data_IF_383718033893
#
_entry.id   IF_383718033893
#
_cell.length_a   1.000
_cell.length_b   1.000
_cell.length_c   1.000
_cell.angle_alpha   90.00
_cell.angle_beta   90.00
_cell.angle_gamma   90.00
#
_symmetry.space_group_name_H-M   'P 1'
#
loop_
_entity.id
_entity.type
_entity.pdbx_description
1 polymer ?
#
# COMPACT_ATOMS: atom_id res chain seq x y z
N UNK A 1 -12.16 -0.13 -15.67
CA UNK A 1 -11.14 -0.69 -14.60
C UNK A 1 -11.72 -1.96 -13.78
N UNK A 2 -11.82 -3.10 -13.82
CA UNK A 2 -12.01 -3.38 -12.73
C UNK A 2 -11.41 -3.81 -11.33
N UNK A 3 -11.96 -2.69 -9.90
CA UNK A 3 -11.04 -2.93 -8.73
C UNK A 3 -10.95 -4.54 -8.58
N UNK A 4 -10.06 -5.21 -8.88
CA UNK A 4 -10.67 -6.96 -8.42
C UNK A 4 -10.35 -7.42 -7.22
N UNK A 5 -9.05 -6.63 -7.16
CA UNK A 5 -8.10 -7.46 -6.43
C UNK A 5 -7.62 -7.59 -5.14
N UNK A 6 -8.13 -6.74 -4.08
CA UNK A 6 -7.70 -6.94 -2.36
C UNK A 6 -8.32 -8.71 -2.21
N UNK A 7 -9.49 -8.75 -2.73
CA UNK A 7 -10.24 -10.16 -2.63
C UNK A 7 -9.84 -11.52 -3.08
N UNK A 8 -8.99 -11.32 -4.03
CA UNK A 8 -8.57 -12.58 -4.44
C UNK A 8 -7.08 -13.51 -3.77
N UNK A 9 -6.52 -11.95 -3.11
CA UNK A 9 -5.18 -12.43 -2.34
C UNK A 9 -5.73 -12.62 -1.09
N UNK A 10 -7.07 -12.27 -0.39
CA UNK A 10 -7.43 -12.89 0.46
C UNK A 10 -7.83 -14.49 0.68
N UNK A 11 -8.28 -14.38 0.10
CA UNK A 11 -9.55 -15.80 -1.07
C UNK A 11 -8.17 -17.42 -0.82
N UNK A 12 -6.52 -16.95 -1.58
CA UNK A 12 -6.05 -18.05 -1.66
C UNK A 12 -5.31 -18.16 -0.65
N UNK A 13 -5.94 -19.32 0.72
CA UNK A 13 -5.08 -19.43 1.88
C UNK A 13 -4.01 -19.69 1.61
N UNK A 14 -3.29 -20.01 0.80
CA UNK A 14 -1.70 -20.89 0.94
C UNK A 14 -0.63 -19.87 0.53
N UNK A 15 -0.86 -18.73 0.26
CA UNK A 15 0.25 -17.63 0.45
C UNK A 15 1.15 -17.43 1.54
N UNK A 16 0.76 -18.15 2.71
CA UNK A 16 1.91 -18.14 4.03
C UNK A 16 2.94 -18.86 3.89
N UNK A 17 2.75 -20.13 2.42
CA UNK A 17 4.18 -20.58 2.70
C UNK A 17 5.09 -20.10 0.79
N UNK A 18 4.61 -19.22 0.58
CA UNK A 18 5.50 -18.64 -0.46
C UNK A 18 6.77 -17.72 0.91
N UNK A 19 7.59 -18.23 0.87
CA UNK A 19 8.96 -17.52 1.60
C UNK A 19 9.22 -16.60 0.64
N UNK A 20 8.77 -15.17 0.67
CA UNK A 20 9.75 -13.99 0.35
C UNK A 20 10.44 -14.00 1.39
N UNK A 21 11.84 -13.67 0.93
CA UNK A 21 12.46 -13.62 2.09
C UNK A 21 12.36 -12.50 2.89
N UNK A 22 12.11 -12.74 4.11
CA UNK A 22 11.85 -11.17 4.76
C UNK A 22 13.19 -10.49 4.99
N UNK A 23 13.32 -9.69 3.79
CA UNK A 23 13.99 -8.16 4.02
C UNK A 23 13.99 -7.66 5.54
N UNK A 24 13.73 -8.42 6.32
CA UNK A 24 13.97 -8.45 7.42
C UNK A 24 15.61 -7.50 7.76
N UNK A 25 15.99 -7.00 7.38
CA UNK A 25 16.83 -6.71 8.00
C UNK A 25 17.14 -5.48 7.87
N UNK A 26 17.00 -4.45 8.81
CA UNK A 26 18.50 -3.97 8.88
C UNK A 26 17.98 -4.02 9.92
N UNK A 27 18.17 -4.55 11.40
CA UNK A 27 19.13 -4.26 12.46
C UNK A 27 19.90 -3.75 11.99
N UNK A 28 19.96 -2.49 12.31
CA UNK A 28 21.08 -1.81 12.22
C UNK A 28 21.67 -1.69 13.63
N UNK A 29 22.33 -2.44 14.24
CA UNK A 29 23.14 -2.69 14.96
C UNK A 29 24.48 -1.80 14.98
N UNK A 30 24.54 -0.60 15.32
CA UNK A 30 25.09 0.76 14.84
C UNK A 30 27.33 0.20 14.59
N UNK A 31 27.20 1.09 13.85
CA UNK A 31 28.90 0.94 13.95
C UNK A 31 28.92 2.38 12.92
N UNK A 32 29.20 3.21 14.72
CA UNK A 32 29.79 4.37 14.20
C UNK A 32 31.23 4.32 13.63
N UNK A 33 31.56 4.80 11.86
CA UNK A 33 33.17 5.19 11.97
C UNK A 33 32.90 5.85 11.03
N UNK A 34 33.37 7.33 10.90
CA UNK A 34 33.34 9.00 10.25
C UNK A 34 34.79 8.11 9.28
N UNK A 35 34.68 8.66 8.06
CA UNK A 35 35.87 9.06 7.21
C UNK A 35 35.31 9.44 6.04
N UNK A 36 35.22 10.76 5.64
CA UNK A 36 34.88 11.81 4.67
C UNK A 36 35.59 11.05 3.60
N UNK A 37 34.90 10.74 2.27
CA UNK A 37 35.31 11.85 1.11
C UNK A 37 34.58 11.55 0.10
N UNK A 38 33.64 12.27 -0.52
CA UNK A 38 33.20 12.76 -1.97
C UNK A 38 32.77 11.64 -3.03
N UNK A 39 31.91 11.89 -3.19
CA UNK A 39 31.61 11.65 -4.75
C UNK A 39 30.80 10.39 -5.70
N UNK A 40 29.92 9.78 -5.19
CA UNK A 40 28.96 9.97 -6.69
C UNK A 40 27.35 9.63 -6.24
N UNK A 41 26.47 10.14 -6.60
CA UNK A 41 25.12 10.29 -6.52
C UNK A 41 24.72 8.85 -7.05
N UNK A 42 25.07 7.95 -6.25
CA UNK A 42 23.67 7.18 -5.42
C UNK A 42 22.78 7.40 -4.60
N UNK A 43 22.32 8.27 -4.58
CA UNK A 43 20.90 8.21 -3.30
C UNK A 43 20.01 6.80 -3.54
N UNK A 44 20.68 6.01 -2.31
CA UNK A 44 19.80 5.00 -1.68
C UNK A 44 19.20 5.60 -0.83
N UNK A 45 17.60 5.53 -1.28
CA UNK A 45 17.13 6.60 -0.73
C UNK A 45 16.68 5.51 0.74
N UNK A 46 16.68 5.59 2.03
CA UNK A 46 16.45 5.21 3.21
C UNK A 46 15.52 4.38 2.57
N UNK A 47 15.30 3.91 3.56
CA UNK A 47 14.59 2.42 3.76
C UNK A 47 13.12 3.25 4.22
N UNK A 48 12.62 3.74 4.85
CA UNK A 48 11.68 4.96 4.89
C UNK A 48 11.12 5.80 4.03
N UNK A 49 12.31 6.16 3.10
CA UNK A 49 12.09 6.99 2.03
C UNK A 49 11.60 6.05 0.80
N UNK A 50 11.91 4.90 0.63
CA UNK A 50 11.55 3.70 -0.18
C UNK A 50 9.99 3.42 0.02
N UNK A 51 9.78 3.00 1.13
CA UNK A 51 8.51 2.90 1.44
C UNK A 51 7.91 3.72 1.74
N UNK A 52 8.01 5.00 2.02
CA UNK A 52 6.95 6.47 1.54
C UNK A 52 7.27 6.02 -0.21
N UNK A 53 8.36 5.86 -1.17
CA UNK A 53 7.89 6.40 -2.26
C UNK A 53 7.29 5.22 -2.53
N UNK A 54 7.21 4.00 -2.38
CA UNK A 54 6.69 2.43 -2.92
C UNK A 54 4.75 2.74 -2.45
N UNK A 55 4.60 2.88 -1.39
CA UNK A 55 2.83 3.28 -0.61
C UNK A 55 2.50 4.52 -1.19
N UNK A 56 3.43 5.83 -1.91
CA UNK A 56 2.98 6.88 -3.11
C UNK A 56 2.83 6.22 -4.32
N UNK A 57 3.22 5.26 -4.59
CA UNK A 57 3.23 4.78 -6.25
C UNK A 57 1.45 3.75 -5.90
N UNK A 58 1.41 3.10 -4.95
CA UNK A 58 0.22 3.01 -5.42
C UNK A 58 -0.93 3.81 -4.97
N UNK A 59 -1.00 4.91 -4.15
CA UNK A 59 -2.01 5.70 -4.12
C UNK A 59 -1.69 6.16 -5.18
N UNK A 60 -1.27 6.82 -5.82
CA UNK A 60 -1.48 7.26 -7.22
C UNK A 60 -1.99 6.47 -8.45
N UNK A 61 -1.25 5.46 -8.06
CA UNK A 61 -1.96 4.08 -9.47
C UNK A 61 -3.64 4.07 -8.82
N UNK A 62 -3.63 4.11 -7.90
CA UNK A 62 -5.08 3.74 -7.78
C UNK A 62 -6.26 4.84 -7.05
N UNK A 63 -5.68 5.65 -6.52
CA UNK A 63 -6.77 6.61 -5.94
C UNK A 63 -6.43 8.09 -6.11
N UNK A 64 -5.37 9.02 -7.18
CA UNK A 64 -5.29 10.11 -7.55
C UNK A 64 -6.00 10.62 -8.46
N UNK A 65 -6.73 10.37 -8.71
CA UNK A 65 -8.16 11.18 -8.82
C UNK A 65 -9.24 11.38 -7.98
N UNK A 66 -9.21 10.88 -6.87
CA UNK A 66 -9.39 10.75 -5.33
C UNK A 66 -9.69 11.78 -4.52
N UNK A 67 -10.58 12.26 -4.02
CA UNK A 67 -10.14 13.10 -2.87
C UNK A 67 -9.00 13.19 -2.04
N UNK A 68 -8.62 13.86 -1.73
CA UNK A 68 -7.34 13.67 -0.59
C UNK A 68 -7.19 12.63 0.36
N UNK A 69 -8.72 12.97 1.13
CA UNK A 69 -8.33 12.22 2.44
C UNK A 69 -8.80 10.63 1.75
N UNK A 70 -9.65 10.36 1.10
CA UNK A 70 -9.81 9.00 -0.35
C UNK A 70 -7.95 8.81 -0.70
N UNK A 71 -7.49 9.33 -0.71
CA UNK A 71 -5.56 9.12 -1.36
C UNK A 71 -5.33 8.72 0.10
N UNK A 72 -5.26 9.33 1.04
CA UNK A 72 -4.38 8.86 2.70
C UNK A 72 -5.34 7.92 2.89
N UNK A 73 -6.51 7.39 2.45
CA UNK A 73 -7.50 5.97 3.30
C UNK A 73 -7.26 4.90 2.33
N UNK A 74 -6.71 4.95 1.12
CA UNK A 74 -5.70 3.94 0.07
C UNK A 74 -4.53 3.19 1.36
N UNK A 75 -3.74 4.84 1.15
CA UNK A 75 -2.27 4.00 1.47
C UNK A 75 -3.02 3.67 3.56
N UNK A 76 -3.42 3.82 4.15
CA UNK A 76 -4.06 3.63 5.11
C UNK A 76 -4.31 1.84 5.52
N UNK A 77 -5.36 1.52 4.33
CA UNK A 77 -5.42 0.30 3.87
C UNK A 77 -3.91 -0.84 3.70
N UNK A 78 -3.39 -0.54 3.16
CA UNK A 78 -2.07 -0.99 2.97
C UNK A 78 -1.26 -1.37 4.09
N UNK A 79 -0.99 -0.35 4.89
CA UNK A 79 -0.64 -0.15 6.43
C UNK A 79 -1.29 -0.98 7.38
N UNK A 80 -2.83 -1.26 6.81
CA UNK A 80 -3.67 -1.73 8.35
C UNK A 80 -3.59 -3.56 7.60
N UNK A 81 -3.29 -3.55 6.48
CA UNK A 81 -2.82 -5.09 6.26
C UNK A 81 -1.44 -5.24 6.88
N UNK A 82 -1.01 -4.77 6.72
CA UNK A 82 0.76 -4.77 7.57
C UNK A 82 0.58 -5.08 8.74
N UNK A 83 0.01 -4.97 9.66
CA UNK A 83 -0.78 -5.07 10.92
C UNK A 83 -1.54 -5.94 10.93
N UNK A 84 -2.37 -6.69 10.20
CA UNK A 84 -3.45 -7.91 10.14
C UNK A 84 -2.59 -9.07 9.64
N UNK A 85 -2.73 -10.47 10.82
CA UNK A 85 -2.31 -11.19 10.55
C UNK A 85 -2.33 -12.45 9.30
N UNK A 86 -3.51 -11.76 8.44
CA UNK A 86 -3.68 -12.75 7.44
C UNK A 86 -2.82 -11.98 5.93
N UNK A 87 -2.26 -10.87 6.16
CA UNK A 87 -1.41 -10.40 4.74
C UNK A 87 -0.06 -10.60 5.45
N UNK A 88 0.86 -10.27 4.46
CA UNK A 88 2.17 -9.68 4.68
C UNK A 88 2.36 -8.68 5.55
N UNK A 89 3.64 -9.16 6.30
CA UNK A 89 4.10 -8.00 6.88
C UNK A 89 5.20 -6.72 6.79
N UNK A 90 5.24 -6.59 5.69
CA UNK A 90 5.95 -5.75 4.98
C UNK A 90 5.03 -4.90 3.68
N UNK A 91 5.18 -3.42 3.52
CA UNK A 91 4.14 -2.86 2.42
C UNK A 91 4.90 -3.32 0.79
N UNK A 92 6.02 -3.59 0.94
CA UNK A 92 6.34 -4.42 -0.26
C UNK A 92 5.22 -5.79 -0.25
N UNK A 93 5.72 -6.12 0.14
CA UNK A 93 4.53 -7.78 0.85
C UNK A 93 2.98 -7.41 0.28
N UNK A 94 2.74 -6.35 0.87
CA UNK A 94 1.03 -6.05 0.93
C UNK A 94 0.99 -5.94 -0.69
N UNK A 95 1.44 -4.62 -1.11
CA UNK A 95 1.79 -4.31 -2.76
C UNK A 95 1.73 -5.01 -3.74
N UNK A 96 2.73 -5.99 -3.47
CA UNK A 96 3.19 -7.11 -4.74
C UNK A 96 2.77 -8.20 -4.22
N UNK A 97 1.66 -8.44 -3.38
CA UNK A 97 0.56 -9.83 -3.41
C UNK A 97 -0.29 -9.93 -4.56
N UNK A 98 0.02 -11.20 -5.37
CA UNK A 98 -0.50 -11.35 -6.46
C UNK A 98 -2.30 -11.24 -6.64
N UNK A 99 -2.60 -9.95 -7.22
CA UNK A 99 -3.95 -9.69 -7.14
C UNK A 99 -4.17 -8.18 -6.38
N UNK A 100 -3.75 -7.93 -5.35
CA UNK A 100 -3.82 -7.17 -4.71
C UNK A 100 -4.46 -5.91 -5.10
N UNK A 101 -3.35 -5.08 -5.87
CA UNK A 101 -3.90 -3.68 -6.62
C UNK A 101 -3.87 -3.57 -8.11
N UNK A 102 -4.45 -3.14 -8.67
CA UNK A 102 -5.15 -2.87 -10.33
C UNK A 102 -3.86 -2.31 -10.37
N UNK A 103 -3.24 -1.41 -10.16
CA UNK A 103 -2.07 -0.38 -10.45
C UNK A 103 -0.82 -1.18 -10.41
N UNK A 104 -0.73 -2.16 -10.15
CA UNK A 104 0.95 -3.38 -9.68
C UNK A 104 0.62 -3.97 -11.41
N UNK A 105 -0.95 -4.60 -11.42
CA UNK A 105 -0.82 -5.54 -12.57
C UNK A 105 -1.22 -4.46 -13.92
N UNK A 106 -1.62 -3.22 -13.93
CA UNK A 106 -1.39 -2.80 -15.17
C UNK A 106 -0.58 -1.54 -15.86
N UNK A 107 0.53 -1.74 -14.53
CA UNK A 107 1.47 -0.88 -15.18
C UNK A 107 1.69 0.35 -14.33
N UNK A 108 -0.07 1.05 -13.91
CA UNK A 108 -0.10 2.46 -13.30
C UNK A 108 0.63 2.74 -12.11
N UNK A 109 1.34 1.90 -11.14
CA UNK A 109 2.45 1.93 -10.25
C UNK A 109 3.29 2.48 -10.89
N UNK A 110 3.82 2.48 -12.24
CA UNK A 110 5.05 3.61 -12.52
C UNK A 110 4.34 4.70 -13.10
N UNK A 111 3.14 5.20 -13.10
CA UNK A 111 2.36 6.02 -13.70
C UNK A 111 3.17 7.90 -13.29
N UNK A 112 3.36 8.73 -13.73
CA UNK A 112 3.66 9.68 -13.34
C UNK A 112 3.06 10.41 -11.76
N UNK A 113 4.06 10.68 -11.01
CA UNK A 113 3.84 10.99 -9.50
C UNK A 113 3.19 12.00 -9.59
N UNK A 114 1.91 12.28 -8.51
CA UNK A 114 1.36 13.61 -7.86
C UNK A 114 1.64 13.59 -7.19
N UNK A 115 1.97 15.07 -6.74
CA UNK A 115 2.91 15.65 -5.31
C UNK A 115 1.13 15.32 -4.40
N UNK A 116 0.83 15.41 -4.59
CA UNK A 116 -0.37 15.11 -3.71
C UNK A 116 -0.32 13.05 -3.11
N UNK A 117 -0.39 12.55 -3.97
CA UNK A 117 -0.20 10.82 -3.77
C UNK A 117 1.10 10.97 -2.76
N UNK A 118 2.54 11.46 -2.62
CA UNK A 118 3.34 11.40 -1.69
C UNK A 118 3.44 11.86 -0.65
N UNK A 119 2.32 13.03 -0.47
CA UNK A 119 2.37 13.83 0.51
C UNK A 119 1.04 13.11 1.65
N UNK A 120 0.09 11.99 0.54
CA UNK A 120 -0.64 11.07 1.14
C UNK A 120 0.07 10.15 1.66
N UNK A 121 0.79 9.49 1.13
CA UNK A 121 1.77 8.45 1.51
C UNK A 121 2.21 8.68 3.31
N UNK A 122 3.21 10.07 3.23
CA UNK A 122 3.33 10.54 4.43
C UNK A 122 2.07 10.92 5.82
N UNK A 123 1.32 11.38 5.04
CA UNK A 123 0.48 11.51 6.10
C UNK A 123 -0.29 9.97 6.94
N UNK A 124 -0.48 9.07 6.17
CA UNK A 124 -0.44 7.05 5.82
C UNK A 124 0.13 7.00 7.33
N UNK A 125 1.55 7.30 6.72
CA UNK A 125 2.64 6.75 7.62
C UNK A 125 2.99 7.34 8.64
N UNK A 126 2.31 8.27 8.75
CA UNK A 126 2.37 9.66 10.36
C UNK A 126 1.25 8.85 11.39
N UNK A 127 0.31 8.00 10.72
CA UNK A 127 -0.89 7.42 11.54
C UNK A 127 -2.26 8.02 11.57
N UNK A 128 -2.24 8.86 10.15
CA UNK A 128 -3.34 9.24 9.79
C UNK A 128 -4.15 8.07 9.27
N UNK A 129 -5.49 7.74 9.95
CA UNK A 129 -6.13 6.62 9.24
C UNK A 129 -7.50 7.03 9.07
N UNK A 130 -8.57 7.52 7.37
CA UNK A 130 -9.62 8.51 7.67
C UNK A 130 -10.69 6.91 8.06
N UNK A 131 -9.86 5.81 7.39
CA UNK A 131 -11.38 4.86 7.21
C UNK A 131 -11.57 3.95 8.37
N UNK A 132 -10.83 3.74 9.91
CA UNK A 132 -11.07 3.41 11.19
C UNK A 132 -10.60 2.09 11.24
N UNK A 133 -10.05 1.65 10.49
CA UNK A 133 -8.74 0.60 10.28
C UNK A 133 -9.23 -0.59 8.93
N UNK A 134 -10.21 -0.02 8.01
CA UNK A 134 -10.29 -1.07 6.95
C UNK A 134 -8.64 -1.40 6.29
N UNK A 135 -9.49 -2.59 6.01
CA UNK A 135 -8.40 -3.69 5.26
C UNK A 135 -8.95 -4.55 4.10
N UNK A 136 -9.99 -3.61 3.16
CA UNK A 136 -10.48 -3.62 2.08
C UNK A 136 -10.77 -2.32 1.72
N UNK A 137 -11.19 -1.91 0.11
CA UNK A 137 -11.61 -1.00 -0.19
C UNK A 137 -11.83 -1.71 -1.98
N UNK A 138 -13.36 -1.06 -2.40
CA UNK A 138 -13.90 -1.54 -3.73
C UNK A 138 -14.26 0.01 -4.33
N UNK A 139 -14.84 0.10 -5.53
CA UNK A 139 -15.49 0.95 -6.18
C UNK A 139 -16.58 0.74 -6.34
N UNK A 140 -18.16 0.53 -6.22
CA UNK A 140 -19.05 -0.25 -6.19
C UNK A 140 -19.83 0.13 -7.58
N UNK A 141 -18.88 0.85 -8.50
CA UNK A 141 -19.56 1.17 -9.83
C UNK A 141 -19.37 0.53 -10.21
N UNK A 142 -17.97 -0.49 -10.38
CA UNK A 142 -16.61 -0.98 -10.99
C UNK A 142 -16.69 -2.57 -10.36
N UNK A 143 -16.67 -2.45 -9.27
CA UNK A 143 -16.36 -3.76 -8.64
C UNK A 143 -17.07 -4.78 -9.46
N UNK A 144 -16.45 -6.02 -9.42
CA UNK A 144 -17.13 -7.20 -10.36
C UNK A 144 -17.38 -8.32 -8.99
N UNK A 145 -16.35 -8.85 -8.35
CA UNK A 145 -16.69 -9.55 -6.98
C UNK A 145 -17.34 -9.02 -6.37
N UNK A 146 -18.56 -10.70 -6.13
CA UNK A 146 -19.98 -9.89 -5.17
C UNK A 146 -19.20 -10.66 -3.70
N UNK A 147 -18.28 -10.91 -3.43
CA UNK A 147 -17.98 -11.56 -1.65
C UNK A 147 -17.37 -10.15 -1.35
N UNK A 148 -16.60 -8.96 -1.76
CA UNK A 148 -16.49 -7.36 -1.59
C UNK A 148 -17.51 -6.76 -0.37
N UNK A 149 -18.97 -7.25 -1.27
CA UNK A 149 -20.62 -6.50 -1.32
C UNK A 149 -20.86 -7.45 -0.33
N UNK A 150 -20.46 -8.27 0.44
CA UNK A 150 -20.67 -8.75 1.72
C UNK A 150 -19.95 -8.52 2.98
N UNK A 151 -19.19 -7.95 2.37
CA UNK A 151 -17.73 -7.30 3.84
C UNK A 151 -18.69 -6.29 4.64
N UNK A 152 -18.55 -5.84 6.11
CA UNK A 152 -18.50 -5.31 6.69
C UNK A 152 -18.36 -3.26 6.09
N UNK A 153 -19.29 -2.88 5.98
CA UNK A 153 -18.92 -1.46 5.51
C UNK A 153 -18.34 -0.51 6.79
N UNK A 154 -17.54 0.11 6.86
CA UNK A 154 -16.98 1.15 7.77
C UNK A 154 -17.24 2.50 7.31
N UNK A 155 -16.93 3.03 6.32
CA UNK A 155 -17.05 4.22 5.58
C UNK A 155 -16.85 4.69 4.21
N UNK A 156 -17.57 5.55 3.37
CA UNK A 156 -17.57 5.67 2.07
C UNK A 156 -16.79 7.01 1.83
N UNK A 157 -15.77 6.82 1.17
CA UNK A 157 -14.73 8.44 0.96
C UNK A 157 -14.76 8.43 -0.97
N UNK A 158 -15.08 9.57 -1.14
CA UNK A 158 -14.93 9.50 -2.76
C UNK A 158 -15.89 8.26 -3.27
N UNK A 159 -15.15 8.16 -4.55
CA UNK A 159 -15.79 7.06 -4.91
C UNK A 159 -15.38 5.35 -4.20
N UNK A 160 -14.60 5.35 -3.32
CA UNK A 160 -14.54 3.99 -2.82
C UNK A 160 -15.13 3.85 -1.36
N UNK A 161 -15.67 2.45 -1.75
CA UNK A 161 -16.40 2.25 0.01
C UNK A 161 -15.29 1.44 0.68
N UNK A 162 -14.96 1.45 1.93
CA UNK A 162 -13.98 1.02 3.14
C UNK A 162 -14.38 -0.37 4.15
N UNK A 163 -14.28 -0.90 4.05
CA UNK A 163 -14.65 -2.00 4.79
C UNK A 163 -13.59 -3.19 5.40
N UNK A 164 -14.26 -4.15 6.09
CA UNK A 164 -13.43 -5.33 6.94
C UNK A 164 -13.68 -6.63 6.23
#
# INVERSE_FOLDING_TARGET
MPVIDAVEAALSSNWRSSSYPSEDLLSLSGGVDSSSSSSSSGQTASPNEANIELLARVINGEARGEPYEGQVAVGAVVLNRVDHPSFPNSISGVVYQKGAFTAVDDGQINAAMYASSRRAARDALNGWDPTGGAIYYYNPRTATNQWIRTREVICTIGEHVFCN
#
